data_IF_786975029810
#
_entry.id   IF_786975029810
#
_cell.length_a   1.000
_cell.length_b   1.000
_cell.length_c   1.000
_cell.angle_alpha   90.00
_cell.angle_beta   90.00
_cell.angle_gamma   90.00
#
_symmetry.space_group_name_H-M   'P 1'
#
loop_
_entity.id
_entity.type
_entity.pdbx_description
1 polymer ?
#
# COMPACT_ATOMS: atom_id res chain seq x y z
N UNK A 1 30.19 -14.30 -7.08
CA UNK A 1 28.89 -13.88 -7.62
C UNK A 1 28.07 -13.43 -6.02
N UNK A 2 28.78 -12.27 -5.56
CA UNK A 2 26.89 -11.90 -4.38
C UNK A 2 26.36 -11.72 -4.87
N UNK A 3 25.16 -12.50 -4.92
CA UNK A 3 23.59 -12.20 -5.11
C UNK A 3 22.89 -10.92 -4.49
N UNK A 4 23.22 -9.88 -5.46
CA UNK A 4 22.24 -8.60 -5.05
C UNK A 4 21.20 -9.37 -4.53
N UNK A 5 20.82 -9.12 -3.12
CA UNK A 5 19.47 -9.54 -2.58
C UNK A 5 18.76 -8.24 -2.62
N UNK A 6 17.98 -8.44 -3.97
CA UNK A 6 16.98 -7.44 -4.04
C UNK A 6 15.57 -7.44 -3.02
N UNK A 7 15.34 -6.09 -2.44
CA UNK A 7 14.69 -6.49 -1.25
C UNK A 7 13.03 -6.95 -1.58
N UNK A 8 12.59 -7.86 -1.38
CA UNK A 8 11.01 -8.29 -1.49
C UNK A 8 10.01 -7.26 -0.89
N UNK A 9 8.92 -6.81 -1.60
CA UNK A 9 7.89 -5.88 -1.03
C UNK A 9 6.70 -6.67 -1.09
N UNK A 10 5.92 -6.50 -0.02
CA UNK A 10 4.82 -6.41 0.41
C UNK A 10 3.99 -5.73 0.02
N UNK A 11 2.87 -5.24 -0.80
CA UNK A 11 1.59 -4.49 -1.04
C UNK A 11 0.33 -5.02 -0.10
N UNK A 12 0.18 -4.11 0.98
CA UNK A 12 -1.05 -4.26 1.49
C UNK A 12 -2.16 -3.18 1.39
N UNK A 13 -3.74 -3.79 1.35
CA UNK A 13 -4.52 -3.50 0.64
C UNK A 13 -5.95 -3.70 1.48
N UNK A 14 -6.82 -2.55 1.83
CA UNK A 14 -7.61 -2.68 2.54
C UNK A 14 -9.05 -2.35 1.77
N UNK A 15 -10.40 -2.78 1.71
CA UNK A 15 -11.44 -2.69 1.03
C UNK A 15 -12.41 -3.33 1.62
N UNK A 16 -13.55 -2.31 0.53
CA UNK A 16 -14.90 -2.21 1.25
C UNK A 16 -15.68 -1.93 0.16
N UNK A 17 -16.35 -3.30 -0.80
CA UNK A 17 -17.04 -2.38 -2.26
C UNK A 17 -16.50 -1.87 -3.24
N UNK A 18 -15.28 -1.93 -3.45
CA UNK A 18 -14.75 -1.66 -4.60
C UNK A 18 -14.21 -2.20 -5.68
N UNK A 19 -15.68 -3.18 -6.17
CA UNK A 19 -15.81 -3.63 -7.29
C UNK A 19 -15.11 -2.61 -8.60
N UNK A 20 -15.20 -1.62 -8.88
CA UNK A 20 -15.24 -0.16 -9.84
C UNK A 20 -13.95 -0.20 -9.67
N UNK A 21 -12.66 -0.17 -8.56
CA UNK A 21 -11.56 0.37 -8.27
C UNK A 21 -10.31 -0.89 -8.45
N UNK A 22 -10.80 -1.75 -7.32
CA UNK A 22 -10.00 -2.32 -7.22
C UNK A 22 -9.38 -3.49 -8.17
N UNK A 23 -9.45 -3.50 -8.99
CA UNK A 23 -8.69 -4.20 -10.41
C UNK A 23 -8.02 -3.40 -10.98
N UNK A 24 -8.26 -2.09 -10.62
CA UNK A 24 -7.02 -1.49 -11.59
C UNK A 24 -6.17 -1.25 -10.35
N UNK A 25 -5.99 -0.89 -9.26
CA UNK A 25 -5.23 -0.96 -7.74
C UNK A 25 -4.61 -1.99 -8.23
N UNK A 26 -5.19 -3.45 -7.96
CA UNK A 26 -4.44 -4.63 -8.08
C UNK A 26 -3.39 -4.76 -9.57
N UNK A 27 -3.85 -4.30 -10.87
CA UNK A 27 -3.13 -3.95 -11.64
C UNK A 27 -1.99 -3.75 -11.17
N UNK A 28 -1.73 -2.26 -10.62
CA UNK A 28 -0.85 -1.21 -10.92
C UNK A 28 0.45 -1.47 -9.78
N UNK A 29 -0.18 -2.11 -9.27
CA UNK A 29 0.91 -3.17 -7.85
C UNK A 29 1.16 -4.71 -8.29
N UNK A 30 1.02 -5.09 -9.46
CA UNK A 30 1.81 -6.52 -10.15
C UNK A 30 3.23 -6.56 -10.08
N UNK A 31 4.30 -5.42 -9.40
CA UNK A 31 5.29 -5.36 -9.49
C UNK A 31 6.24 -6.41 -8.27
N UNK A 32 5.27 -6.08 -7.09
CA UNK A 32 5.13 -6.43 -5.92
C UNK A 32 5.53 -8.15 -5.71
N UNK A 33 6.16 -8.87 -4.49
CA UNK A 33 6.53 -9.87 -4.47
C UNK A 33 5.44 -10.57 -3.59
N UNK A 34 4.33 -9.85 -3.07
CA UNK A 34 3.25 -10.28 -2.59
C UNK A 34 2.03 -8.98 -2.37
N UNK A 35 1.07 -9.40 -2.53
CA UNK A 35 -0.56 -8.62 -2.23
C UNK A 35 -0.91 -9.42 -1.27
N UNK A 36 -1.61 -8.38 0.05
CA UNK A 36 -2.27 -8.78 0.76
C UNK A 36 -3.38 -7.84 0.89
N UNK A 37 -4.83 -8.70 1.09
CA UNK A 37 -6.54 -7.99 1.14
C UNK A 37 -6.49 -8.29 2.27
N UNK A 38 -7.31 -7.19 3.07
CA UNK A 38 -7.84 -7.01 4.13
C UNK A 38 -9.61 -6.95 3.66
N UNK A 39 -10.36 -7.16 3.55
CA UNK A 39 -11.69 -7.48 3.25
C UNK A 39 -12.64 -6.83 4.64
N UNK A 40 -13.40 -5.56 4.46
CA UNK A 40 -14.30 -5.66 5.15
C UNK A 40 -15.93 -6.18 4.75
N UNK A 41 -15.84 -7.54 4.62
CA UNK A 41 -16.93 -8.09 4.31
C UNK A 41 -17.58 -7.58 3.07
N UNK A 42 -16.81 -7.07 1.83
CA UNK A 42 -17.83 -6.99 0.78
C UNK A 42 -19.03 -7.66 0.37
N UNK A 43 -20.12 -7.10 -0.23
CA UNK A 43 -21.24 -7.68 -0.39
C UNK A 43 -21.25 -7.75 -2.51
N UNK A 44 -20.49 -7.16 -3.00
CA UNK A 44 -20.14 -6.83 -4.05
C UNK A 44 -19.28 -8.05 -4.70
N UNK A 45 -18.38 -7.82 -6.45
CA UNK A 45 -17.46 -8.70 -6.33
C UNK A 45 -16.06 -8.15 -6.14
N UNK A 46 -15.82 -7.38 -5.23
CA UNK A 46 -14.55 -7.05 -4.86
C UNK A 46 -13.81 -8.12 -4.37
N UNK A 47 -14.35 -9.28 -3.25
CA UNK A 47 -13.71 -10.16 -3.08
C UNK A 47 -13.15 -10.92 -4.48
N UNK A 48 -14.06 -11.21 -5.09
CA UNK A 48 -13.97 -11.94 -6.79
C UNK A 48 -12.97 -12.00 -7.33
N UNK A 49 -13.24 -10.59 -7.32
CA UNK A 49 -11.83 -9.83 -7.99
C UNK A 49 -10.56 -9.84 -7.46
N UNK A 50 -10.57 -10.13 -6.13
CA UNK A 50 -8.99 -9.83 -5.91
C UNK A 50 -8.49 -11.25 -5.66
N UNK A 51 -9.04 -12.44 -5.82
CA UNK A 51 -9.34 -13.84 -5.95
C UNK A 51 -8.23 -13.96 -7.41
N UNK A 52 -8.18 -13.41 -8.56
CA UNK A 52 -7.77 -13.32 -9.61
C UNK A 52 -6.06 -12.56 -9.40
N UNK A 53 -5.72 -12.20 -8.51
CA UNK A 53 -4.36 -11.28 -8.36
C UNK A 53 -3.89 -12.25 -6.98
N UNK A 54 -4.22 -12.50 -5.67
CA UNK A 54 -3.64 -13.13 -4.24
C UNK A 54 -4.73 -13.94 -3.97
N UNK A 55 -3.89 -15.02 -3.67
CA UNK A 55 -4.92 -16.05 -2.43
C UNK A 55 -4.58 -15.64 -0.78
N UNK A 56 -3.61 -14.54 -0.89
CA UNK A 56 -3.44 -13.75 0.61
C UNK A 56 -4.38 -12.74 1.26
N UNK A 57 -6.37 -13.26 0.92
CA UNK A 57 -7.01 -12.30 1.45
C UNK A 57 -7.53 -12.80 2.94
N UNK A 58 -7.67 -11.41 3.48
CA UNK A 58 -8.20 -12.04 5.27
C UNK A 58 -9.34 -11.14 4.96
N UNK A 59 -10.72 -11.88 6.25
CA UNK A 59 -11.86 -11.03 6.04
C UNK A 59 -11.96 -10.54 7.55
N UNK A 60 -12.11 -9.01 7.62
CA UNK A 60 -11.86 -8.66 9.02
C UNK A 60 -12.77 -7.36 9.44
N UNK A 61 -13.91 -7.59 10.06
CA UNK A 61 -14.35 -6.10 10.28
C UNK A 61 -14.14 -4.70 10.97
N UNK A 62 -14.13 -3.81 9.92
CA UNK A 62 -13.48 -2.42 10.13
C UNK A 62 -13.96 -1.85 11.57
N UNK A 63 -13.11 -2.21 12.53
CA UNK A 63 -13.03 -1.01 13.85
C UNK A 63 -12.78 0.28 13.35
N UNK A 64 -11.40 0.24 12.66
CA UNK A 64 -10.67 1.58 12.35
C UNK A 64 -9.71 1.26 11.56
N UNK A 65 -9.31 2.72 10.67
CA UNK A 65 -8.42 2.55 9.42
C UNK A 65 -6.89 1.88 10.35
N UNK A 66 -6.29 2.49 11.17
CA UNK A 66 -5.20 2.41 11.53
C UNK A 66 -4.95 0.71 12.15
N UNK A 67 -5.97 0.14 12.63
CA UNK A 67 -5.67 -1.04 13.25
C UNK A 67 -6.10 -2.23 12.16
N UNK A 68 -7.03 -1.62 11.21
CA UNK A 68 -7.34 -2.49 9.95
C UNK A 68 -5.91 -2.65 8.85
N UNK A 69 -5.39 -1.48 8.58
CA UNK A 69 -3.86 -1.47 7.82
C UNK A 69 -2.93 -2.15 8.64
N UNK A 70 -2.88 -1.99 10.12
CA UNK A 70 -1.64 -3.07 10.61
C UNK A 70 -2.09 -4.36 11.05
N UNK A 71 -3.34 -4.65 10.68
CA UNK A 71 -3.55 -6.45 10.32
C UNK A 71 -3.40 -6.47 9.27
N UNK A 72 -3.15 -5.72 8.59
CA UNK A 72 -2.91 -5.86 7.07
C UNK A 72 -1.02 -6.16 6.90
N UNK A 73 -0.47 -5.34 7.53
CA UNK A 73 0.85 -5.55 7.61
C UNK A 73 1.46 -6.38 8.34
N UNK A 74 0.65 -6.69 9.65
CA UNK A 74 1.42 -7.96 10.58
C UNK A 74 1.26 -9.50 10.01
N UNK A 75 0.18 -9.75 8.55
CA UNK A 75 -0.12 -10.43 8.11
C UNK A 75 1.02 -10.50 7.02
N UNK A 76 1.68 -9.65 6.11
CA UNK A 76 2.49 -9.97 5.09
C UNK A 76 4.12 -10.87 5.56
N UNK A 77 4.90 -11.25 4.65
CA UNK A 77 5.63 -12.34 4.57
C UNK A 77 7.41 -11.81 4.31
N UNK A 78 7.12 -10.03 3.67
CA UNK A 78 8.67 -9.89 3.82
C UNK A 78 8.50 -8.50 4.31
N UNK A 79 9.99 -7.79 4.80
CA UNK A 79 9.76 -6.60 5.98
C UNK A 79 9.54 -5.40 5.42
N UNK A 80 9.48 -4.98 3.83
CA UNK A 80 9.21 -4.47 3.16
C UNK A 80 7.53 -3.91 2.84
N UNK A 81 6.97 -3.07 3.40
CA UNK A 81 5.23 -3.02 3.09
C UNK A 81 5.04 -1.59 2.50
N UNK A 82 4.51 -1.45 1.29
CA UNK A 82 3.81 -0.96 0.36
C UNK A 82 2.30 -0.69 1.04
N UNK A 83 1.87 -0.07 1.25
CA UNK A 83 0.41 0.48 1.81
C UNK A 83 0.31 1.51 0.63
N UNK A 84 -1.52 1.07 0.24
CA UNK A 84 -2.19 1.69 -0.85
C UNK A 84 -3.87 1.35 -0.57
N UNK A 85 -4.58 2.58 -0.52
CA UNK A 85 -5.70 1.98 -0.24
C UNK A 85 -7.04 1.49 -1.70
N UNK A 86 -7.82 0.91 -1.56
CA UNK A 86 -8.43 0.38 -3.05
C UNK A 86 -8.74 1.08 -4.08
N UNK A 87 -9.28 2.39 -3.66
CA UNK A 87 -9.30 3.37 -4.78
C UNK A 87 -8.09 3.86 -5.55
N UNK A 88 -6.95 3.95 -4.83
CA UNK A 88 -5.94 4.88 -5.44
C UNK A 88 -5.52 3.34 -6.30
N UNK A 89 -4.41 3.90 -6.83
CA UNK A 89 -3.62 3.04 -8.00
C UNK A 89 -2.00 3.73 -8.20
N UNK A 90 -1.08 2.79 -8.24
CA UNK A 90 0.23 3.55 -8.59
C UNK A 90 0.57 4.09 -10.05
N UNK A 91 0.98 4.72 -10.37
CA UNK A 91 1.63 5.41 -11.57
C UNK A 91 2.88 4.55 -12.51
N UNK A 92 2.67 4.47 -13.49
CA UNK A 92 4.10 3.91 -13.90
C UNK A 92 5.32 4.74 -13.26
N UNK A 93 5.71 6.13 -13.44
CA UNK A 93 6.80 6.68 -12.26
C UNK A 93 6.51 6.26 -11.56
N UNK A 94 5.89 6.16 -10.69
CA UNK A 94 6.31 6.00 -9.19
C UNK A 94 6.78 4.48 -9.19
N UNK A 95 5.92 3.18 -10.02
CA UNK A 95 6.39 2.20 -10.05
C UNK A 95 7.89 1.95 -10.44
N UNK A 96 8.24 2.98 -11.34
CA UNK A 96 9.62 2.52 -11.77
C UNK A 96 10.55 2.87 -11.00
N UNK A 97 10.30 3.85 -10.14
CA UNK A 97 10.91 4.47 -8.82
C UNK A 97 11.48 3.32 -8.28
N UNK A 98 9.90 2.73 -7.31
CA UNK A 98 10.02 1.88 -5.97
C UNK A 98 11.22 0.74 -7.05
N UNK A 99 10.87 0.49 -7.89
CA UNK A 99 11.52 -0.66 -8.33
C UNK A 99 12.81 -0.55 -8.92
N UNK A 100 13.48 0.68 -8.85
CA UNK A 100 15.33 1.15 -9.21
C UNK A 100 15.55 1.11 -7.46
N UNK A 101 14.78 1.52 -6.67
CA UNK A 101 15.22 1.68 -5.23
C UNK A 101 15.23 0.27 -4.86
N UNK A 102 14.14 -0.76 -4.95
CA UNK A 102 14.40 -2.21 -4.45
C UNK A 102 15.59 -2.39 -4.99
N UNK A 103 15.73 -2.39 -6.49
CA UNK A 103 16.80 -3.47 -6.97
C UNK A 103 18.46 -2.88 -6.19
N UNK A 104 18.26 -1.08 -6.45
CA UNK A 104 19.70 -0.78 -5.61
C UNK A 104 20.01 -0.63 -3.92
N UNK A 105 18.53 -1.30 -3.57
CA UNK A 105 18.65 -1.57 -2.18
C UNK A 105 17.53 -0.29 -1.19
N UNK A 106 17.33 -0.24 -0.48
CA UNK A 106 16.48 1.11 0.54
C UNK A 106 17.71 1.39 1.20
N UNK A 107 17.25 2.67 1.12
CA UNK A 107 19.02 3.20 2.12
C UNK A 107 18.04 4.34 3.06
N UNK A 108 16.60 4.15 3.39
CA UNK A 108 16.26 4.54 3.91
C UNK A 108 15.71 3.69 4.68
N UNK A 109 14.88 4.48 5.87
CA UNK A 109 13.88 3.25 6.77
C UNK A 109 12.17 3.11 6.31
N UNK A 110 11.81 4.05 5.36
CA UNK A 110 10.50 4.32 5.11
C UNK A 110 10.84 5.68 3.78
N UNK A 111 10.30 5.54 2.41
CA UNK A 111 9.44 6.32 1.38
C UNK A 111 8.48 7.24 1.97
N UNK A 112 8.66 8.42 1.28
CA UNK A 112 7.02 9.25 0.91
C UNK A 112 6.58 9.60 -0.36
N UNK A 113 5.35 9.26 -0.96
CA UNK A 113 5.34 9.23 -2.05
C UNK A 113 3.90 10.37 -2.55
N UNK A 114 4.14 10.77 -3.53
CA UNK A 114 3.17 11.71 -4.07
C UNK A 114 1.83 11.11 -4.22
N UNK A 115 0.65 11.54 -3.44
CA UNK A 115 -0.42 11.32 -3.51
C UNK A 115 -1.43 12.57 -4.54
N UNK A 116 -1.63 11.96 -5.88
CA UNK A 116 -2.19 12.95 -6.55
C UNK A 116 -3.76 12.78 -6.78
N UNK A 117 -4.95 13.52 -6.31
CA UNK A 117 -6.24 13.52 -6.35
C UNK A 117 -6.74 14.22 -7.34
N UNK A 118 -8.01 13.33 -7.95
CA UNK A 118 -8.96 13.63 -8.99
C UNK A 118 -9.79 14.73 -8.47
N UNK A 119 -10.29 15.54 -9.02
CA UNK A 119 -11.49 15.93 -8.35
C UNK A 119 -12.29 16.53 -9.49
N UNK A 120 -13.96 16.20 -9.52
CA UNK A 120 -14.40 16.73 -10.95
C UNK A 120 -13.44 16.79 -12.42
N UNK A 121 -12.89 15.61 -12.51
CA UNK A 121 -11.92 15.51 -13.84
C UNK A 121 -10.49 16.55 -14.28
N UNK A 122 -10.50 16.95 -12.61
CA UNK A 122 -9.57 17.73 -12.84
C UNK A 122 -8.27 17.30 -11.56
N UNK A 123 -6.76 17.36 -11.99
CA UNK A 123 -5.70 17.20 -10.88
C UNK A 123 -5.32 17.96 -9.97
N UNK A 124 -5.62 17.46 -8.35
CA UNK A 124 -5.25 18.75 -7.82
C UNK A 124 -3.79 18.51 -7.12
N UNK A 125 -3.51 20.08 -7.19
CA UNK A 125 -1.78 20.35 -6.98
C UNK A 125 -1.44 21.32 -5.98
N UNK A 126 -2.95 22.17 -5.29
CA UNK A 126 -2.75 22.77 -4.44
C UNK A 126 -3.76 22.48 -3.25
N UNK A 127 -4.06 23.75 -1.97
CA UNK A 127 -4.76 23.72 -1.00
C UNK A 127 -4.41 21.98 -0.15
N UNK A 128 -3.33 21.68 -0.36
CA UNK A 128 -3.15 20.43 1.35
C UNK A 128 -3.20 19.10 0.12
N UNK A 129 -3.99 19.24 -0.94
CA UNK A 129 -4.12 17.79 -1.94
C UNK A 129 -3.56 17.49 -2.70
N UNK A 130 -1.76 18.16 -2.71
CA UNK A 130 -0.51 17.26 -2.79
C UNK A 130 0.81 17.46 -1.99
N UNK A 131 0.17 16.66 -1.01
CA UNK A 131 1.59 16.35 0.15
C UNK A 131 1.63 15.17 -0.03
N UNK A 132 3.09 14.91 0.14
CA UNK A 132 4.07 13.38 0.59
C UNK A 132 3.20 12.90 1.54
N UNK A 133 3.14 11.31 1.99
CA UNK A 133 2.52 10.64 2.41
C UNK A 133 3.76 8.83 1.88
N UNK A 134 4.26 8.84 3.71
CA UNK A 134 4.84 8.07 4.08
C UNK A 134 3.56 6.46 3.53
N UNK A 135 4.20 5.73 2.43
CA UNK A 135 3.60 4.84 1.98
C UNK A 135 4.31 3.40 2.06
N UNK A 136 5.57 3.24 1.41
CA UNK A 136 6.76 2.14 1.51
C UNK A 136 7.56 2.44 2.74
N UNK A 137 7.99 1.62 3.92
CA UNK A 137 8.43 1.23 4.67
C UNK A 137 9.22 0.23 5.49
N UNK A 138 9.86 -0.51 6.05
CA UNK A 138 10.44 -1.68 6.38
C UNK A 138 9.76 -1.49 8.03
N UNK A 139 9.18 -2.21 7.96
CA UNK A 139 7.73 -2.85 9.05
C UNK A 139 8.70 -3.44 10.31
N UNK A 140 9.57 -4.00 10.37
CA UNK A 140 10.95 -4.23 11.57
C UNK A 140 10.88 -2.88 12.42
N UNK A 141 11.22 -1.85 12.03
CA UNK A 141 10.88 0.19 12.39
C UNK A 141 9.84 0.46 12.08
N UNK A 142 9.04 0.44 11.63
CA UNK A 142 7.62 0.98 10.90
C UNK A 142 6.60 0.19 10.92
N UNK A 143 5.43 1.24 11.67
CA UNK A 143 4.30 0.81 12.08
C UNK A 143 2.95 1.41 11.39
N UNK A 144 1.48 1.33 11.19
CA UNK A 144 0.34 2.20 12.02
C UNK A 144 0.35 2.88 12.72
N UNK A 145 -0.37 4.30 13.05
CA UNK A 145 -0.69 4.59 14.18
C UNK A 145 -2.03 3.64 14.54
N UNK A 146 -2.04 3.69 15.51
CA UNK A 146 -3.83 3.09 16.63
C UNK A 146 -5.12 4.29 16.06
N UNK A 147 -4.79 5.43 15.27
CA UNK A 147 -5.92 6.17 14.84
C UNK A 147 -7.02 5.67 13.88
N UNK A 148 -8.33 5.72 14.38
CA UNK A 148 -9.45 5.26 13.85
C UNK A 148 -9.79 5.68 12.45
N UNK A 149 -9.25 7.31 12.20
CA UNK A 149 -9.17 7.81 11.01
C UNK A 149 -7.97 8.98 10.73
N UNK A 150 -7.49 8.97 9.77
CA UNK A 150 -6.39 10.04 9.36
C UNK A 150 -4.94 8.87 10.02
N UNK A 151 -5.29 8.09 9.73
CA UNK A 151 -4.02 6.79 10.07
C UNK A 151 -3.03 6.83 9.42
N UNK A 152 -1.51 7.40 9.84
CA UNK A 152 -0.23 7.61 9.04
C UNK A 152 0.92 6.21 9.38
N UNK A 153 2.23 5.73 8.90
CA UNK A 153 2.59 5.33 8.89
C UNK A 153 3.77 5.70 9.75
N UNK A 154 3.99 5.32 11.36
CA UNK A 154 5.19 6.07 12.19
C UNK A 154 6.78 4.99 11.87
N UNK A 155 7.60 5.58 11.88
CA UNK A 155 8.68 5.38 11.05
C UNK A 155 9.70 5.93 12.32
N UNK A 156 10.46 4.42 12.87
CA UNK A 156 11.56 5.05 14.09
C UNK A 156 13.16 4.55 12.86
N UNK A 157 13.50 5.67 12.06
CA UNK A 157 14.53 5.58 11.24
C UNK A 157 13.86 6.96 10.38
N UNK A 158 14.98 6.69 9.67
CA UNK A 158 15.24 7.78 8.46
C UNK A 158 14.25 7.51 7.33
N UNK A 159 13.60 8.39 7.13
CA UNK A 159 12.63 8.74 5.94
C UNK A 159 13.02 9.59 5.07
N UNK A 160 12.85 8.93 3.33
CA UNK A 160 13.07 9.84 2.50
C UNK A 160 11.96 10.20 1.23
#
# INVERSE_FOLDING_TARGET
MSIERMEKVSVVIIAKNEEACIRRCLESVKWADEVLVVDDFSTDRTVAICREFTDKIHQKAMVGFGEQKQFAVDHTTHDWVFSIDADEFVSDQLRDSILAAKRDGFTYDGYEVFRKTEYLGRWMFHCGWYVPILRLFNKKVGRFSDNKVHEFVIVNGRVG
#
